data_IF_502395767871
#
_entry.id   IF_502395767871
#
_cell.length_a   1.000
_cell.length_b   1.000
_cell.length_c   1.000
_cell.angle_alpha   90.00
_cell.angle_beta   90.00
_cell.angle_gamma   90.00
#
_symmetry.space_group_name_H-M   'P 1'
#
loop_
_entity.id
_entity.type
_entity.pdbx_description
1 polymer ?
#
# COMPACT_ATOMS: atom_id res chain seq x y z
N UNK A 1 -3.24 6.52 -5.40
CA UNK A 1 -2.68 6.24 -4.49
C UNK A 1 -1.70 6.99 -3.49
N UNK A 2 -1.27 6.82 -2.23
CA UNK A 2 -0.81 7.65 -1.06
C UNK A 2 0.49 8.05 -1.64
N UNK A 3 1.49 6.95 -2.43
CA UNK A 3 2.61 6.89 -2.91
C UNK A 3 3.12 7.56 -4.58
N UNK A 4 1.97 7.96 -4.96
CA UNK A 4 1.83 8.11 -7.03
C UNK A 4 2.37 7.05 -7.01
N UNK A 5 2.93 6.25 -6.64
CA UNK A 5 3.60 5.03 -6.87
C UNK A 5 2.51 3.52 -7.03
N UNK A 6 2.21 2.92 -7.95
CA UNK A 6 1.57 1.10 -7.85
C UNK A 6 2.10 0.53 -6.58
N UNK A 7 1.45 0.03 -6.03
CA UNK A 7 2.08 -1.37 -5.49
C UNK A 7 2.72 -2.38 -6.09
N UNK A 8 1.94 -3.29 -7.51
CA UNK A 8 2.51 -3.84 -7.98
C UNK A 8 4.40 -3.49 -8.38
N UNK A 9 4.34 -2.02 -9.21
CA UNK A 9 5.71 -1.37 -9.05
C UNK A 9 6.68 -1.51 -8.19
N UNK A 10 6.39 -1.23 -6.83
CA UNK A 10 6.86 -0.99 -6.03
C UNK A 10 7.65 -2.44 -5.13
N UNK A 11 6.70 -3.19 -5.14
CA UNK A 11 6.80 -4.72 -5.55
C UNK A 11 8.27 -5.58 -6.29
N UNK A 12 7.87 -5.86 -7.23
CA UNK A 12 8.20 -6.46 -8.63
C UNK A 12 9.37 -5.30 -9.31
N UNK A 13 9.35 -4.21 -9.45
CA UNK A 13 10.14 -3.15 -10.14
C UNK A 13 9.96 -2.58 -11.15
N UNK A 14 8.60 -3.15 -11.77
CA UNK A 14 8.07 -2.79 -13.25
C UNK A 14 6.61 -2.45 -12.86
N UNK A 15 5.97 -2.04 -14.05
CA UNK A 15 4.66 -1.70 -14.17
C UNK A 15 4.22 -3.30 -14.59
N UNK A 16 2.81 -3.36 -13.92
CA UNK A 16 2.17 -4.93 -14.33
C UNK A 16 1.57 -4.72 -15.40
N UNK A 17 2.39 -5.82 -16.59
CA UNK A 17 1.74 -6.36 -17.78
C UNK A 17 0.31 -6.25 -17.74
N UNK A 18 -0.81 -5.75 -18.14
CA UNK A 18 -2.06 -6.20 -17.94
C UNK A 18 -2.37 -7.48 -19.02
N UNK A 19 -3.14 -8.89 -18.35
CA UNK A 19 -2.96 -9.74 -19.74
C UNK A 19 -3.71 -9.51 -20.39
N UNK A 20 -4.06 -9.46 -21.78
CA UNK A 20 -5.06 -9.39 -22.86
C UNK A 20 -5.63 -10.42 -23.32
N UNK A 21 -6.78 -11.18 -22.68
CA UNK A 21 -7.98 -12.04 -23.29
C UNK A 21 -7.90 -12.27 -24.41
N UNK A 22 -7.09 -12.18 -25.56
CA UNK A 22 -7.15 -12.42 -26.91
C UNK A 22 -6.33 -13.77 -27.33
N UNK A 23 -7.04 -14.52 -28.24
CA UNK A 23 -6.28 -15.94 -28.97
C UNK A 23 -5.32 -15.67 -29.32
N UNK A 24 -5.15 -14.28 -29.88
CA UNK A 24 -3.73 -14.04 -31.74
C UNK A 24 -2.63 -13.34 -30.54
N UNK A 25 -1.58 -13.24 -30.44
CA UNK A 25 -0.58 -12.75 -30.14
C UNK A 25 -0.54 -11.17 -30.48
N UNK A 26 -0.71 -10.45 -29.25
CA UNK A 26 -0.61 -8.69 -29.66
C UNK A 26 0.60 -8.63 -30.54
N UNK A 27 1.05 -7.31 -30.88
CA UNK A 27 1.84 -6.83 -32.27
C UNK A 27 2.92 -6.51 -31.00
N UNK A 28 2.69 -6.29 -30.40
CA UNK A 28 4.00 -6.12 -29.12
C UNK A 28 4.62 -7.51 -28.80
N UNK A 29 3.89 -8.27 -28.56
CA UNK A 29 4.58 -9.73 -28.45
C UNK A 29 5.06 -10.33 -29.58
N UNK A 30 5.00 -10.05 -30.56
CA UNK A 30 5.21 -10.23 -31.92
C UNK A 30 6.86 -9.74 -32.52
N UNK A 31 6.71 -8.61 -32.10
CA UNK A 31 7.73 -7.73 -32.26
C UNK A 31 8.84 -7.53 -30.71
N UNK A 32 8.58 -8.44 -29.96
CA UNK A 32 9.40 -8.36 -28.46
C UNK A 32 10.93 -8.34 -28.88
N UNK A 33 11.80 -7.06 -28.61
CA UNK A 33 13.41 -7.41 -28.66
C UNK A 33 13.63 -7.54 -27.20
N UNK A 34 14.37 -8.60 -27.23
CA UNK A 34 14.80 -8.99 -25.52
C UNK A 34 16.08 -7.72 -25.20
N UNK A 35 17.12 -7.79 -26.10
CA UNK A 35 18.45 -6.99 -25.93
C UNK A 35 18.02 -5.53 -25.61
N UNK A 36 16.52 -4.87 -25.90
CA UNK A 36 16.24 -3.19 -26.03
C UNK A 36 15.53 -3.39 -24.42
N UNK A 37 14.97 -4.60 -24.21
CA UNK A 37 13.95 -4.85 -22.45
C UNK A 37 15.23 -4.88 -21.86
N UNK A 38 16.31 -5.61 -21.80
CA UNK A 38 16.94 -5.68 -20.75
C UNK A 38 17.68 -4.53 -20.60
N UNK A 39 18.23 -3.78 -21.61
CA UNK A 39 19.13 -2.24 -21.07
C UNK A 39 17.90 -1.69 -20.44
N UNK A 40 16.80 -1.41 -21.17
CA UNK A 40 15.31 -0.66 -20.10
C UNK A 40 15.10 -1.18 -19.10
N UNK A 41 14.90 -2.47 -18.67
CA UNK A 41 15.33 -3.03 -17.01
C UNK A 41 16.06 -2.80 -16.63
N UNK A 42 17.34 -2.58 -16.96
CA UNK A 42 18.91 -2.19 -16.00
C UNK A 42 18.47 -0.61 -15.43
N UNK A 43 18.21 0.31 -16.48
CA UNK A 43 18.01 1.19 -16.23
C UNK A 43 16.81 1.70 -14.90
N UNK A 44 16.09 1.17 -15.41
CA UNK A 44 14.59 0.84 -14.56
C UNK A 44 14.97 0.67 -12.80
N UNK A 45 16.25 -0.79 -12.74
CA UNK A 45 16.69 -1.14 -11.61
C UNK A 45 17.27 0.09 -10.75
N UNK A 46 18.01 0.66 -11.90
CA UNK A 46 18.66 1.81 -10.97
C UNK A 46 17.93 2.91 -9.97
N UNK A 47 16.77 3.27 -10.74
CA UNK A 47 16.21 4.34 -10.30
C UNK A 47 15.15 3.63 -8.94
N UNK A 48 14.76 2.23 -8.82
CA UNK A 48 13.70 1.85 -8.13
C UNK A 48 14.10 1.91 -6.42
N UNK A 49 15.14 1.68 -6.43
CA UNK A 49 15.56 1.77 -5.08
C UNK A 49 15.31 3.70 -4.55
N UNK A 50 15.57 4.55 -5.35
CA UNK A 50 15.03 5.44 -5.02
C UNK A 50 13.70 6.19 -4.85
N UNK A 51 13.02 5.18 -6.18
CA UNK A 51 11.14 5.15 -6.10
C UNK A 51 10.25 4.55 -4.91
N UNK A 52 11.08 3.43 -4.39
CA UNK A 52 11.03 2.84 -2.81
C UNK A 52 11.19 3.93 -1.68
N UNK A 53 12.18 4.34 -2.11
CA UNK A 53 12.36 5.37 -0.85
C UNK A 53 11.42 6.43 -0.59
N UNK A 54 11.26 6.99 -1.53
CA UNK A 54 10.63 8.00 -1.59
C UNK A 54 9.09 8.17 -1.64
N UNK A 55 8.73 6.94 -1.67
CA UNK A 55 7.12 6.22 -1.34
C UNK A 55 7.27 6.09 -0.09
N UNK A 56 7.99 5.08 0.62
CA UNK A 56 8.41 4.57 1.95
C UNK A 56 8.13 6.02 2.89
N UNK A 57 9.06 7.48 2.50
CA UNK A 57 8.12 8.52 2.70
C UNK A 57 7.23 8.99 3.32
N UNK A 58 6.42 9.32 2.04
CA UNK A 58 5.42 9.89 1.90
C UNK A 58 4.22 8.98 2.63
N UNK A 59 4.66 7.54 2.54
CA UNK A 59 3.55 6.46 3.24
C UNK A 59 3.80 6.80 4.68
N UNK A 60 5.00 6.85 5.42
CA UNK A 60 5.27 7.46 6.76
C UNK A 60 4.35 8.90 6.74
N UNK A 61 4.98 9.72 5.87
CA UNK A 61 4.11 10.93 6.48
C UNK A 61 2.49 10.84 6.48
N UNK A 62 2.50 10.22 5.68
CA UNK A 62 0.86 9.92 5.76
C UNK A 62 0.49 9.08 7.30
N UNK A 63 0.67 8.30 7.17
CA UNK A 63 0.43 7.55 8.73
C UNK A 63 0.69 8.61 9.65
N UNK A 64 1.80 9.08 9.46
CA UNK A 64 1.88 10.33 10.95
C UNK A 64 1.02 11.33 11.46
N UNK A 65 0.55 11.99 10.13
CA UNK A 65 -0.31 13.13 9.76
C UNK A 65 -1.90 12.02 10.42
N UNK A 66 -2.26 10.81 9.76
CA UNK A 66 -3.44 10.54 10.43
C UNK A 66 -3.16 9.81 12.11
N UNK A 67 -2.29 9.62 12.66
CA UNK A 67 -2.04 9.40 13.57
C UNK A 67 -2.02 10.46 14.83
N UNK A 68 -1.20 11.75 14.39
CA UNK A 68 -1.72 13.23 14.78
C UNK A 68 -2.68 13.36 15.12
N UNK A 69 -4.02 13.50 14.34
CA UNK A 69 -5.76 13.86 13.94
C UNK A 69 -6.27 12.98 14.55
N UNK A 70 -6.04 11.67 14.46
CA UNK A 70 -6.45 10.62 15.38
C UNK A 70 -6.41 10.96 16.84
N UNK A 71 -4.58 11.09 17.50
CA UNK A 71 -4.53 11.46 18.94
C UNK A 71 -4.88 12.66 19.80
N UNK A 72 -5.29 13.90 18.20
CA UNK A 72 -5.50 15.22 19.03
C UNK A 72 -6.87 14.91 19.44
N UNK A 73 -7.64 14.05 19.20
CA UNK A 73 -9.00 14.06 19.74
C UNK A 73 -9.25 12.89 20.97
N UNK A 74 -7.97 12.21 21.11
CA UNK A 74 -7.95 11.49 22.41
C UNK A 74 -7.85 12.08 23.65
N UNK A 75 -8.75 12.32 24.78
CA UNK A 75 -7.90 12.19 26.38
C UNK A 75 -7.51 11.52 26.93
N UNK A 76 -6.22 11.41 26.98
CA UNK A 76 -6.18 10.42 28.24
C UNK A 76 -6.56 10.31 29.75
N UNK A 77 -7.03 9.08 30.12
CA UNK A 77 -7.82 8.80 31.15
C UNK A 77 -7.04 7.39 31.76
N UNK A 78 -6.85 8.07 32.68
CA UNK A 78 -5.97 7.17 34.36
C UNK A 78 -6.97 6.56 34.69
N UNK A 79 -7.18 4.97 35.05
CA UNK A 79 -8.05 4.29 36.30
C UNK A 79 -7.07 4.07 37.19
N UNK A 80 -7.67 3.77 37.97
CA UNK A 80 -7.27 3.14 39.37
C UNK A 80 -8.68 2.14 39.68
N UNK A 81 -7.57 1.40 40.72
CA UNK A 81 -8.51 -0.08 41.28
C UNK A 81 -9.64 0.70 41.93
N UNK A 82 -10.90 -0.10 42.03
CA UNK A 82 -12.45 0.43 41.82
C UNK A 82 -12.93 1.15 41.53
N UNK A 83 -12.36 2.09 40.53
CA UNK A 83 -13.24 2.96 39.31
C UNK A 83 -13.76 1.86 38.61
N UNK A 84 -15.08 2.33 38.45
CA UNK A 84 -16.45 1.75 37.59
C UNK A 84 -16.07 2.04 36.24
N UNK A 85 -15.68 1.51 35.39
CA UNK A 85 -16.10 1.87 33.71
C UNK A 85 -17.00 0.92 33.26
N UNK A 86 -17.30 1.64 32.04
CA UNK A 86 -18.51 1.21 31.26
C UNK A 86 -17.24 0.17 30.16
N UNK A 87 -17.70 -1.15 29.75
CA UNK A 87 -16.91 -1.90 28.84
C UNK A 87 -17.85 -1.79 27.68
N UNK A 88 -18.20 -1.16 26.54
CA UNK A 88 -18.83 -1.51 25.06
C UNK A 88 -18.62 -2.60 24.55
N UNK A 89 -19.54 -2.99 24.58
CA UNK A 89 -19.68 -4.90 24.73
C UNK A 89 -20.34 -4.81 22.70
N UNK A 90 -19.75 -5.59 21.78
CA UNK A 90 -20.21 -5.58 20.98
C UNK A 90 -21.50 -6.55 21.24
N UNK A 91 -22.97 -5.94 20.29
CA UNK A 91 -23.56 -7.10 20.90
C UNK A 91 -23.45 -7.57 19.45
N UNK A 92 -24.25 -8.70 19.64
CA UNK A 92 -23.87 -10.27 18.55
C UNK A 92 -24.73 -9.66 16.78
N UNK A 93 -24.96 -8.56 17.20
CA UNK A 93 -25.98 -7.79 16.10
C UNK A 93 -25.10 -7.23 15.11
N UNK A 94 -23.83 -6.72 15.68
CA UNK A 94 -22.92 -5.66 14.78
C UNK A 94 -22.15 -6.42 13.50
N UNK A 95 -22.84 -6.56 12.26
CA UNK A 95 -22.42 -6.71 11.21
C UNK A 95 -20.66 -6.96 11.04
N UNK A 96 -20.34 -8.20 10.04
CA UNK A 96 -19.28 -9.08 10.11
C UNK A 96 -17.94 -8.46 9.40
N UNK A 97 -17.51 -7.36 9.19
CA UNK A 97 -16.82 -6.09 8.53
C UNK A 97 -16.22 -5.57 9.26
N UNK A 98 -15.98 -5.59 10.52
CA UNK A 98 -15.10 -5.12 11.86
C UNK A 98 -13.78 -6.56 11.88
N UNK A 99 -12.81 -6.21 11.75
CA UNK A 99 -11.74 -6.59 12.68
C UNK A 99 -11.38 -7.67 12.68
N UNK A 100 -10.21 -8.10 11.79
CA UNK A 100 -8.75 -9.11 12.20
C UNK A 100 -7.80 -9.44 11.26
N UNK A 101 -6.87 -8.85 11.00
CA UNK A 101 -5.54 -9.39 11.31
C UNK A 101 -5.27 -11.15 11.12
#
# INVERSE_FOLDING_TARGET
>A
SSTKETPFRLAYGSDAMIPVEVGEPSFRRTHFHEESNDNSFRAELDVLDEMREKAHIVAEACKQRMSRRFNSNLKPRIFHEGDLVLRVTRSARCNPFEGKL
#
